data_IF_085571996905
#
_entry.id   IF_085571996905
#
_cell.length_a   1.000
_cell.length_b   1.000
_cell.length_c   1.000
_cell.angle_alpha   90.00
_cell.angle_beta   90.00
_cell.angle_gamma   90.00
#
_symmetry.space_group_name_H-M   'P 1'
#
loop_
_entity.id
_entity.type
_entity.pdbx_description
1 polymer ?
#
# COMPACT_ATOMS: atom_id res chain seq x y z
N UNK A 1 -8.85 23.64 8.38
CA UNK A 1 -8.09 25.21 7.88
C UNK A 1 -7.13 23.81 6.87
N UNK A 2 -7.15 24.71 5.62
CA UNK A 2 -6.04 24.52 4.62
C UNK A 2 -5.19 23.46 4.32
N UNK A 3 -5.48 22.33 3.32
CA UNK A 3 -4.40 21.11 2.81
C UNK A 3 -3.47 22.10 2.06
N UNK A 4 -1.98 21.75 2.02
CA UNK A 4 -1.09 22.32 1.60
C UNK A 4 -1.42 22.49 0.05
N UNK A 5 -1.37 23.52 -0.67
CA UNK A 5 -0.63 23.89 -2.08
C UNK A 5 -0.47 22.74 -3.35
N UNK A 6 -1.24 22.81 -4.05
CA UNK A 6 -1.18 22.21 -5.78
C UNK A 6 0.28 22.99 -5.88
N UNK A 7 1.32 22.43 -5.65
CA UNK A 7 2.67 22.49 -7.09
C UNK A 7 2.38 22.95 -8.02
N UNK A 8 2.36 24.30 -8.39
CA UNK A 8 2.12 24.75 -10.13
C UNK A 8 2.91 24.16 -11.41
N UNK A 9 2.63 23.17 -12.06
CA UNK A 9 3.25 22.82 -13.20
C UNK A 9 3.96 21.61 -12.92
N UNK A 10 3.52 20.68 -12.35
CA UNK A 10 3.36 19.36 -13.05
C UNK A 10 2.36 18.64 -13.18
N UNK A 11 1.98 17.79 -14.59
CA UNK A 11 0.70 16.97 -14.47
C UNK A 11 1.27 15.98 -14.08
N UNK A 12 0.49 16.00 -12.80
CA UNK A 12 0.82 14.91 -11.65
C UNK A 12 0.48 13.50 -12.47
N UNK A 13 1.45 12.93 -13.17
CA UNK A 13 1.49 11.34 -13.73
C UNK A 13 1.14 10.80 -12.17
N UNK A 14 0.00 9.97 -12.05
CA UNK A 14 -0.15 9.11 -11.22
C UNK A 14 -0.24 7.39 -11.49
N UNK A 15 0.05 6.90 -10.98
CA UNK A 15 0.22 5.87 -11.21
C UNK A 15 -0.74 4.99 -9.15
N UNK A 16 -1.51 4.50 -9.80
CA UNK A 16 -2.47 3.45 -8.65
C UNK A 16 -2.68 2.19 -8.99
N UNK A 17 -1.60 1.29 -7.89
CA UNK A 17 -1.31 0.51 -7.93
C UNK A 17 -2.32 -0.72 -6.87
N UNK A 18 -2.82 -1.11 -8.01
CA UNK A 18 -4.33 -1.97 -7.62
C UNK A 18 -4.18 -3.48 -7.13
N UNK A 19 -3.58 -3.03 -5.56
CA UNK A 19 -3.00 -4.08 -4.85
C UNK A 19 -1.67 -4.66 -5.07
N UNK A 20 -1.16 -4.99 -3.79
CA UNK A 20 0.15 -5.08 -3.93
C UNK A 20 0.45 -6.64 -3.73
N UNK A 21 -0.29 -7.37 -4.59
CA UNK A 21 -0.56 -8.80 -4.16
C UNK A 21 -0.79 -9.08 -6.57
N UNK A 22 0.31 -9.86 -6.78
CA UNK A 22 0.61 -10.47 -8.23
C UNK A 22 -0.95 -10.89 -8.97
N UNK A 23 -1.97 -10.19 -8.38
CA UNK A 23 -3.31 -10.56 -8.83
C UNK A 23 -4.28 -9.39 -9.32
N UNK A 24 -3.65 -8.28 -9.17
CA UNK A 24 -4.35 -7.53 -9.43
C UNK A 24 -5.96 -7.08 -8.31
N UNK A 25 -6.51 -5.61 -8.64
CA UNK A 25 -7.94 -6.08 -8.50
C UNK A 25 -8.51 -6.66 -8.77
N UNK A 26 -8.27 -8.11 -8.52
CA UNK A 26 -9.37 -8.62 -8.67
C UNK A 26 -10.28 -9.50 -7.39
N UNK A 27 -11.31 -9.89 -7.48
CA UNK A 27 -11.70 -10.46 -5.85
C UNK A 27 -10.88 -11.11 -5.22
N UNK A 28 -9.70 -12.28 -6.33
CA UNK A 28 -9.10 -12.80 -5.66
C UNK A 28 -7.69 -11.70 -5.48
N UNK A 29 -6.98 -11.04 -5.68
CA UNK A 29 -6.16 -9.65 -5.76
C UNK A 29 -6.39 -9.22 -3.92
N UNK A 30 -7.67 -8.83 -4.12
CA UNK A 30 -7.86 -7.95 -2.71
C UNK A 30 -7.66 -9.05 -1.94
N UNK A 31 -8.68 -9.94 -2.15
CA UNK A 31 -8.35 -10.99 -0.58
C UNK A 31 -7.30 -11.49 -0.59
N UNK A 32 -5.92 -11.48 -1.18
CA UNK A 32 -4.40 -11.78 -0.95
C UNK A 32 -3.69 -10.35 -0.31
N UNK A 33 -4.53 -9.42 -0.77
CA UNK A 33 -4.10 -8.04 -0.10
C UNK A 33 -4.29 -7.80 1.30
N UNK A 34 -6.13 -8.02 1.59
CA UNK A 34 -5.86 -8.43 2.88
C UNK A 34 -5.26 -9.45 3.65
N UNK A 35 -5.27 -10.39 3.26
CA UNK A 35 -4.30 -11.55 4.02
C UNK A 35 -2.40 -11.05 4.31
N UNK A 36 -2.34 -10.18 3.36
CA UNK A 36 -0.40 -10.04 3.85
C UNK A 36 -1.00 -8.25 4.48
N UNK A 37 -1.98 -8.07 4.69
CA UNK A 37 -2.07 -6.97 5.76
C UNK A 37 -2.59 -7.45 7.17
N UNK A 38 -2.94 -8.31 7.15
CA UNK A 38 -3.54 -9.09 8.66
C UNK A 38 -2.02 -10.29 8.93
N UNK A 39 -1.73 -10.77 7.99
CA UNK A 39 -0.04 -11.33 7.79
C UNK A 39 0.78 -10.34 8.71
N UNK A 40 0.85 -8.68 8.30
CA UNK A 40 2.17 -7.83 8.41
C UNK A 40 1.66 -6.85 8.90
N UNK A 41 1.20 -6.41 8.92
CA UNK A 41 0.69 -4.52 9.39
C UNK A 41 -0.07 -4.85 10.80
N UNK A 42 -1.08 -5.18 10.66
CA UNK A 42 -1.88 -5.53 11.98
C UNK A 42 -1.10 -5.99 12.87
N UNK A 43 -0.37 -7.45 12.84
CA UNK A 43 0.32 -8.06 13.79
C UNK A 43 1.36 -6.64 14.62
N UNK A 44 2.24 -6.18 13.64
CA UNK A 44 3.13 -5.32 13.46
C UNK A 44 2.26 -3.88 14.86
N UNK A 45 1.24 -3.65 14.15
CA UNK A 45 0.66 -2.45 15.09
C UNK A 45 0.26 -2.61 15.99
N UNK A 46 -0.64 -4.22 16.27
CA UNK A 46 -0.74 -4.60 17.34
C UNK A 46 0.90 -4.38 18.89
N UNK A 47 1.38 -5.10 18.02
CA UNK A 47 2.85 -4.98 19.02
C UNK A 47 3.09 -3.98 19.59
N UNK A 48 3.13 -3.06 18.73
CA UNK A 48 3.66 -1.66 18.73
C UNK A 48 3.04 -1.01 19.92
N UNK A 49 1.12 -1.28 19.88
CA UNK A 49 0.29 -1.03 20.84
C UNK A 49 0.65 -1.15 22.27
N UNK A 50 0.96 -2.81 22.13
CA UNK A 50 0.79 -3.08 23.94
C UNK A 50 2.30 -3.38 24.04
N UNK A 51 2.93 -2.94 23.34
CA UNK A 51 4.15 -2.80 24.16
C UNK A 51 4.59 -1.66 25.53
N UNK A 52 4.68 -2.42 26.38
CA UNK A 52 4.88 -1.28 27.94
C UNK A 52 5.86 -0.17 27.58
N UNK A 53 7.00 -0.47 26.99
CA UNK A 53 7.67 0.19 26.36
C UNK A 53 7.93 1.07 24.77
N UNK A 54 7.46 1.14 23.63
CA UNK A 54 7.73 0.86 22.23
C UNK A 54 9.03 1.37 22.40
N UNK A 55 9.58 0.33 21.22
CA UNK A 55 11.26 1.11 21.36
C UNK A 55 11.37 2.43 20.40
N UNK A 56 12.41 2.70 20.29
CA UNK A 56 12.71 4.05 19.62
C UNK A 56 11.97 4.19 18.27
N UNK A 57 11.96 3.06 17.93
CA UNK A 57 12.06 2.47 16.18
C UNK A 57 10.47 2.42 15.88
N UNK A 58 9.29 1.72 16.81
CA UNK A 58 7.99 1.45 16.94
C UNK A 58 7.21 2.82 17.81
N UNK A 59 7.69 3.64 18.59
CA UNK A 59 6.99 4.63 19.13
C UNK A 59 6.39 5.95 17.72
N UNK A 60 7.33 6.40 16.41
CA UNK A 60 6.72 7.15 15.40
C UNK A 60 5.54 6.18 14.54
N UNK A 61 5.73 4.92 14.40
CA UNK A 61 5.02 4.37 13.87
C UNK A 61 3.35 4.43 14.89
N UNK A 62 3.32 4.03 15.66
CA UNK A 62 2.32 3.64 16.54
C UNK A 62 1.60 5.16 16.73
N UNK A 63 2.33 6.28 16.82
CA UNK A 63 1.35 7.77 17.04
C UNK A 63 0.98 8.09 15.91
N UNK A 64 1.74 7.85 14.45
CA UNK A 64 1.15 8.00 13.11
C UNK A 64 0.14 6.95 12.73
N UNK A 65 0.17 6.02 13.42
CA UNK A 65 -0.88 4.97 12.78
C UNK A 65 -2.38 5.33 13.89
N UNK A 66 -2.30 5.43 15.20
CA UNK A 66 -3.58 6.38 16.14
C UNK A 66 -4.13 7.82 15.06
N UNK A 67 -3.55 8.23 15.28
CA UNK A 67 -3.52 9.60 13.94
C UNK A 67 -4.22 9.35 12.75
N UNK A 68 -3.50 8.76 12.07
CA UNK A 68 -3.77 8.04 10.29
C UNK A 68 -5.73 7.49 10.76
N UNK A 69 -6.02 6.50 11.32
CA UNK A 69 -7.03 5.98 11.92
C UNK A 69 -8.41 6.58 12.36
N UNK A 70 -7.69 7.82 12.86
CA UNK A 70 -8.75 8.80 13.66
C UNK A 70 -9.10 9.98 12.21
N UNK A 71 -8.23 9.89 11.58
CA UNK A 71 -8.88 10.61 10.35
C UNK A 71 -9.60 9.91 9.47
N UNK A 72 -8.93 8.99 9.40
CA UNK A 72 -9.75 7.33 8.27
C UNK A 72 -10.70 6.38 8.83
N UNK A 73 -11.74 6.63 9.70
CA UNK A 73 -12.47 6.02 10.42
C UNK A 73 -12.82 4.78 9.06
N UNK A 74 -12.77 4.37 8.28
CA UNK A 74 -13.13 3.36 7.12
C UNK A 74 -12.17 2.66 7.30
N UNK A 75 -10.88 2.73 8.07
CA UNK A 75 -10.18 1.75 8.55
C UNK A 75 -10.55 0.72 9.45
N UNK A 76 -11.42 1.37 10.56
CA UNK A 76 -11.76 0.77 11.46
C UNK A 76 -12.75 -0.51 11.40
N UNK A 77 -12.54 -1.10 10.55
CA UNK A 77 -13.03 -2.60 9.89
C UNK A 77 -12.05 -4.07 9.46
N UNK A 78 -12.74 -5.16 9.87
CA UNK A 78 -11.79 -6.10 9.50
C UNK A 78 -12.04 -6.58 7.67
N UNK A 79 -13.37 -5.75 7.25
CA UNK A 79 -12.97 -6.04 5.72
C UNK A 79 -12.63 -5.15 5.12
N UNK A 80 -11.03 -5.21 4.79
CA UNK A 80 -10.24 -4.35 4.12
C UNK A 80 -10.65 -4.63 2.68
N UNK A 81 -10.81 -5.89 2.25
CA UNK A 81 -11.52 -6.11 1.02
C UNK A 81 -12.25 -5.13 0.16
N UNK A 82 -13.07 -4.70 0.66
CA UNK A 82 -14.12 -3.33 0.74
C UNK A 82 -13.83 -2.09 0.72
N UNK A 83 -12.96 -1.40 1.77
CA UNK A 83 -12.01 0.02 1.69
C UNK A 83 -11.16 0.02 0.80
N UNK A 84 -10.60 -1.45 0.26
CA UNK A 84 -9.25 -1.12 -0.80
C UNK A 84 -10.56 -0.57 -2.14
N UNK A 85 -11.51 -1.58 -2.74
CA UNK A 85 -11.94 -1.72 -3.60
C UNK A 85 -12.80 -0.22 -3.81
N UNK A 86 -13.73 -0.19 -2.76
CA UNK A 86 -13.86 1.65 -2.44
C UNK A 86 -12.76 2.83 -2.87
N UNK A 87 -11.91 2.82 -2.76
CA UNK A 87 -10.71 3.44 -2.46
C UNK A 87 -10.22 3.51 -4.12
N UNK A 88 -9.59 2.65 -4.25
CA UNK A 88 -9.74 2.67 -6.01
C UNK A 88 -10.31 2.77 -6.87
N UNK A 89 -12.13 2.17 -6.59
CA UNK A 89 -12.92 3.27 -7.60
C UNK A 89 -13.09 4.62 -7.14
N UNK A 90 -13.00 5.46 -5.82
CA UNK A 90 -12.38 6.81 -5.81
C UNK A 90 -11.26 7.11 -6.78
N UNK A 91 -9.83 6.77 -6.83
CA UNK A 91 -8.75 7.15 -7.39
C UNK A 91 -9.18 7.31 -8.69
N UNK A 92 -9.84 6.32 -9.45
CA UNK A 92 -10.03 5.89 -10.75
C UNK A 92 -11.19 6.91 -11.29
N UNK A 93 -11.96 7.22 -10.34
CA UNK A 93 -13.16 8.35 -10.93
C UNK A 93 -12.54 9.93 -10.67
N UNK A 94 -11.59 10.25 -9.62
CA UNK A 94 -11.18 11.57 -9.00
C UNK A 94 -9.95 11.73 -10.47
N UNK A 95 -8.92 10.76 -11.24
CA UNK A 95 -7.71 11.03 -11.99
C UNK A 95 -8.14 10.92 -13.24
N UNK A 96 -8.36 11.64 -14.41
CA UNK A 96 -8.56 11.41 -16.01
C UNK A 96 -7.73 10.15 -16.47
N UNK A 97 -8.74 9.36 -17.05
CA UNK A 97 -7.48 8.21 -17.33
C UNK A 97 -6.37 7.88 -18.02
N UNK A 98 -6.24 9.45 -18.96
CA UNK A 98 -4.99 9.62 -19.71
C UNK A 98 -3.67 9.80 -18.72
N UNK A 99 -4.29 10.93 -17.26
CA UNK A 99 -3.17 10.83 -16.01
C UNK A 99 -2.95 9.39 -15.19
N UNK A 100 -3.93 8.71 -15.59
CA UNK A 100 -3.67 7.56 -14.15
C UNK A 100 -3.32 5.95 -14.99
N UNK A 101 -2.51 5.34 -14.44
CA UNK A 101 -2.33 4.22 -14.69
C UNK A 101 -2.77 3.40 -13.60
N UNK A 102 -3.33 2.24 -13.87
CA UNK A 102 -4.45 1.00 -13.34
C UNK A 102 -3.10 0.05 -13.63
N UNK A 103 -2.14 0.03 -12.57
CA UNK A 103 -1.03 -0.99 -12.32
C UNK A 103 -0.73 -2.08 -11.60
N UNK A 104 -0.89 -3.43 -12.22
CA UNK A 104 -0.62 -4.66 -11.37
C UNK A 104 0.97 -5.03 -11.25
N UNK A 105 1.29 -5.04 -10.08
CA UNK A 105 2.49 -5.14 -9.98
C UNK A 105 3.08 -6.69 -10.24
N UNK A 106 2.35 -7.78 -10.48
CA UNK A 106 2.99 -9.12 -11.95
C UNK A 106 3.14 -8.57 -13.28
N UNK A 107 2.77 -7.11 -13.39
CA UNK A 107 3.30 -7.04 -15.05
C UNK A 107 5.03 -6.22 -15.15
N UNK A 108 5.36 -5.99 -14.10
CA UNK A 108 6.95 -5.91 -13.52
C UNK A 108 7.49 -4.48 -14.48
N UNK A 109 8.22 -4.64 -15.41
CA UNK A 109 8.80 -3.21 -15.90
C UNK A 109 7.48 -2.66 -17.03
N UNK A 110 6.74 -3.34 -17.71
CA UNK A 110 6.83 -3.17 -19.07
C UNK A 110 6.13 -1.82 -19.03
N UNK A 111 4.82 -1.93 -18.43
CA UNK A 111 3.50 -1.60 -18.13
C UNK A 111 4.06 0.09 -17.58
N UNK A 112 5.08 -0.18 -16.53
CA UNK A 112 5.50 1.08 -15.91
C UNK A 112 6.48 1.87 -17.02
N UNK A 113 7.64 1.28 -17.49
CA UNK A 113 8.30 2.15 -18.71
C UNK A 113 7.64 2.58 -19.71
N UNK A 114 6.65 2.26 -20.42
CA UNK A 114 5.93 2.90 -21.07
C UNK A 114 4.93 3.54 -20.96
N UNK A 115 4.23 3.95 -19.33
CA UNK A 115 3.66 4.69 -19.07
C UNK A 115 4.49 6.18 -18.69
N UNK A 116 5.61 5.64 -18.63
CA UNK A 116 6.34 7.28 -18.27
C UNK A 116 7.13 7.27 -19.25
N UNK A 117 7.23 6.56 -20.46
CA UNK A 117 8.00 6.98 -21.40
C UNK A 117 9.64 6.72 -21.16
N UNK A 118 10.25 5.71 -20.27
CA UNK A 118 11.06 5.66 -20.47
C UNK A 118 11.76 4.28 -20.69
N UNK A 119 13.23 3.73 -20.89
CA UNK A 119 13.34 2.60 -21.57
C UNK A 119 13.28 1.50 -20.17
N UNK A 120 12.88 0.66 -20.66
CA UNK A 120 12.69 -0.58 -19.88
C UNK A 120 14.11 -1.12 -19.09
N UNK A 121 14.50 -1.01 -17.52
CA UNK A 121 15.51 -1.31 -17.39
C UNK A 121 16.36 -3.05 -17.66
N UNK A 122 17.26 -3.23 -17.42
CA UNK A 122 18.09 -4.36 -18.12
C UNK A 122 18.22 -5.35 -16.36
N UNK A 123 17.44 -4.66 -15.44
CA UNK A 123 17.89 -5.63 -14.50
C UNK A 123 16.00 -6.28 -13.79
N UNK A 124 16.12 -7.52 -13.36
CA UNK A 124 15.43 -8.58 -12.98
C UNK A 124 14.08 -6.93 -12.54
N UNK A 125 12.37 -7.37 -12.45
CA UNK A 125 11.75 -6.52 -12.01
C UNK A 125 11.81 -6.67 -10.33
N UNK A 126 12.47 -6.42 -8.90
CA UNK A 126 12.94 -6.43 -7.66
C UNK A 126 11.25 -7.25 -7.14
N UNK A 127 11.61 -8.23 -5.74
CA UNK A 127 10.75 -9.23 -5.72
C UNK A 127 11.19 -9.30 -3.76
N UNK A 128 10.91 -8.24 -3.39
CA UNK A 128 11.36 -7.81 -1.94
C UNK A 128 10.03 -7.68 -0.83
N UNK A 129 10.13 -7.44 0.16
CA UNK A 129 9.06 -7.15 0.89
C UNK A 129 8.02 -7.98 0.98
N UNK A 130 8.38 -9.57 0.81
CA UNK A 130 7.58 -10.68 0.58
C UNK A 130 7.00 -11.11 2.16
N UNK A 131 5.87 -11.44 2.32
CA UNK A 131 5.08 -11.49 4.19
C UNK A 131 6.30 -12.32 4.89
N UNK A 132 6.83 -13.19 4.45
CA UNK A 132 7.75 -13.85 5.68
C UNK A 132 8.69 -13.04 5.75
N UNK A 133 9.67 -12.42 4.73
CA UNK A 133 10.72 -11.76 5.12
C UNK A 133 10.52 -9.82 5.66
N UNK A 134 9.31 -9.46 5.48
CA UNK A 134 9.00 -8.60 6.13
C UNK A 134 8.55 -8.89 7.81
N UNK A 135 8.00 -10.28 7.94
CA UNK A 135 7.63 -10.78 9.70
C UNK A 135 8.98 -10.47 10.22
N UNK A 136 10.39 -11.19 9.39
CA UNK A 136 11.60 -11.62 10.26
C UNK A 136 12.34 -10.08 10.60
N UNK A 137 11.97 -9.13 9.57
CA UNK A 137 12.79 -8.22 9.55
C UNK A 137 12.35 -6.67 10.69
N UNK A 138 11.09 -7.56 10.91
CA UNK A 138 10.09 -6.54 12.08
C UNK A 138 10.34 -7.39 13.71
N UNK A 139 10.69 -8.44 13.47
CA UNK A 139 10.21 -9.21 14.90
C UNK A 139 9.44 -9.84 15.18
N UNK A 140 8.52 -10.14 14.09
CA UNK A 140 7.08 -10.74 14.28
C UNK A 140 7.24 -12.08 14.36
N UNK A 141 6.81 -13.25 14.99
CA UNK A 141 6.71 -14.25 14.60
C UNK A 141 6.81 -14.95 13.35
N UNK A 142 7.17 -16.32 12.76
CA UNK A 142 7.28 -16.58 11.59
C UNK A 142 5.53 -16.85 11.48
N UNK A 143 5.59 -16.95 10.11
CA UNK A 143 4.11 -17.66 9.85
C UNK A 143 4.24 -19.35 9.85
N UNK A 144 3.42 -19.78 10.14
CA UNK A 144 3.51 -21.32 10.56
C UNK A 144 2.91 -22.64 9.16
#
# INVERSE_FOLDING_TARGET
MSLPLKRPNQASIRVACLGLSRTGVSHTGSSKWEQSIKQTLIPRMKKARNAKEPTESLRPAAAWWDQHVKQHPELRTEDFQSVLLKHNERVQDLIPASELLVYNVAEGWESLAEFFGVPIPKVPFPHVNDTQSYRMDRDLPPLQ
#
